data_IF_597065478475
#
_entry.id   IF_597065478475
#
_cell.length_a   1.000
_cell.length_b   1.000
_cell.length_c   1.000
_cell.angle_alpha   90.00
_cell.angle_beta   90.00
_cell.angle_gamma   90.00
#
_symmetry.space_group_name_H-M   'P 1'
#
loop_
_entity.id
_entity.type
_entity.pdbx_description
1 polymer ?
#
# COMPACT_ATOMS: atom_id res chain seq x y z
N UNK A 1 -16.41 3.30 -2.44
CA UNK A 1 -15.58 2.51 -3.54
C UNK A 1 -13.95 3.13 -3.27
N UNK A 2 -13.64 2.68 -2.73
CA UNK A 2 -12.06 3.73 -2.36
C UNK A 2 -10.85 2.87 -1.56
N UNK A 3 -10.03 3.67 -1.74
CA UNK A 3 -8.37 2.70 -1.13
C UNK A 3 -8.29 2.53 -0.16
N UNK A 4 -8.07 1.61 0.30
CA UNK A 4 -8.33 0.69 1.77
C UNK A 4 -7.06 1.32 2.28
N UNK A 5 -6.69 2.23 2.73
CA UNK A 5 -5.96 3.51 3.49
C UNK A 5 -4.96 2.44 4.60
N UNK A 6 -5.97 2.04 5.56
CA UNK A 6 -5.24 1.60 6.37
C UNK A 6 -4.14 0.23 6.43
N UNK A 7 -4.28 -0.58 5.77
CA UNK A 7 -3.62 -1.35 5.32
C UNK A 7 -2.39 -1.44 4.25
N UNK A 8 -3.23 -0.40 2.97
CA UNK A 8 -2.00 0.05 2.45
C UNK A 8 -0.92 1.00 2.87
N UNK A 9 -1.22 1.55 3.76
CA UNK A 9 -0.13 2.90 4.30
C UNK A 9 0.97 2.12 4.95
N UNK A 10 0.34 0.52 5.60
CA UNK A 10 1.80 -0.15 6.70
C UNK A 10 2.38 -1.26 5.81
N UNK A 11 1.69 -1.10 4.60
CA UNK A 11 2.34 -2.49 4.09
C UNK A 11 3.77 -2.91 4.02
N UNK A 12 4.68 -2.01 4.12
CA UNK A 12 5.95 -2.17 4.24
C UNK A 12 6.44 -2.90 5.33
N UNK A 13 6.29 -2.86 5.94
CA UNK A 13 6.01 -3.19 7.63
C UNK A 13 4.98 -4.52 7.28
N UNK A 14 4.22 -4.87 7.19
CA UNK A 14 3.59 -5.94 6.95
C UNK A 14 4.66 -6.65 5.73
N UNK A 15 5.15 -6.48 4.86
CA UNK A 15 5.95 -7.60 4.14
C UNK A 15 7.27 -7.78 4.78
N UNK A 16 7.87 -7.23 5.76
CA UNK A 16 8.99 -7.52 6.53
C UNK A 16 9.30 -8.02 7.76
N UNK A 17 7.66 -8.05 8.79
CA UNK A 17 7.25 -8.02 10.16
C UNK A 17 6.56 -9.02 10.49
N UNK A 18 5.89 -9.40 9.31
CA UNK A 18 4.73 -10.37 8.70
C UNK A 18 4.60 -11.28 8.08
N UNK A 19 4.21 -12.47 8.42
CA UNK A 19 4.56 -13.45 7.14
C UNK A 19 3.79 -12.77 6.25
N UNK A 20 4.23 -12.45 4.55
CA UNK A 20 4.30 -12.01 3.68
C UNK A 20 3.57 -12.49 2.58
N UNK A 21 3.75 -13.98 2.65
CA UNK A 21 3.33 -14.39 1.35
C UNK A 21 1.76 -14.10 1.11
N UNK A 22 0.54 -14.00 2.37
CA UNK A 22 -1.08 -13.36 2.48
C UNK A 22 -0.94 -12.29 2.06
N UNK A 23 -0.16 -11.38 1.34
CA UNK A 23 -0.04 -9.81 1.07
C UNK A 23 0.20 -9.88 -0.45
N UNK A 24 0.71 -11.19 -1.08
CA UNK A 24 1.19 -11.32 -2.05
C UNK A 24 0.05 -11.99 -3.65
N UNK A 25 -1.21 -12.46 -2.83
CA UNK A 25 -2.46 -12.62 -3.46
C UNK A 25 -2.63 -11.51 -4.67
N UNK A 26 -3.31 -11.87 -5.81
CA UNK A 26 -3.77 -10.93 -6.53
C UNK A 26 -5.02 -9.58 -6.07
N UNK A 27 -5.59 -10.57 -5.43
CA UNK A 27 -6.66 -9.32 -4.47
C UNK A 27 -5.46 -8.50 -3.69
N UNK A 28 -4.99 -8.77 -3.11
CA UNK A 28 -4.18 -7.53 -2.42
C UNK A 28 -2.67 -6.91 -3.30
N UNK A 29 -2.61 -7.53 -4.71
CA UNK A 29 -1.96 -6.61 -5.58
C UNK A 29 -2.72 -5.80 -6.59
N UNK A 30 -4.57 -6.26 -6.32
CA UNK A 30 -5.29 -5.21 -6.74
C UNK A 30 -5.57 -4.67 -6.03
N UNK A 31 -6.01 -4.13 -4.77
CA UNK A 31 -6.11 -3.55 -3.86
C UNK A 31 -4.87 -2.19 -3.92
N UNK A 32 -3.76 -2.75 -3.55
CA UNK A 32 -2.51 -1.78 -3.65
C UNK A 32 -2.37 -0.96 -5.07
N UNK A 33 -3.05 -1.70 -6.28
CA UNK A 33 -2.55 -1.01 -7.43
C UNK A 33 -4.15 0.19 -7.39
N UNK A 34 -4.82 0.58 -6.71
CA UNK A 34 -6.02 0.99 -6.17
C UNK A 34 -5.03 2.50 -6.04
N UNK A 35 -4.41 2.47 -5.39
CA UNK A 35 -3.49 3.56 -5.36
C UNK A 35 -2.73 4.32 -6.43
N UNK A 36 -3.01 4.06 -7.31
CA UNK A 36 -2.59 4.48 -9.06
C UNK A 36 -3.73 5.65 -9.48
N UNK A 37 -5.13 5.32 -9.51
CA UNK A 37 -5.89 5.95 -9.51
C UNK A 37 -6.48 6.77 -8.18
N UNK A 38 -5.78 7.36 -7.42
CA UNK A 38 -5.46 8.12 -6.60
C UNK A 38 -5.80 9.72 -7.51
N UNK A 39 -6.77 10.11 -7.36
CA UNK A 39 -7.14 11.38 -7.36
C UNK A 39 -6.03 12.47 -7.25
N UNK A 40 -5.09 12.68 -5.96
CA UNK A 40 -4.73 13.49 -5.11
C UNK A 40 -5.78 14.86 -4.55
N UNK A 41 -7.22 14.13 -3.98
CA UNK A 41 -8.12 14.85 -3.35
C UNK A 41 -7.69 15.19 -1.78
N UNK A 42 -6.19 14.59 -1.75
CA UNK A 42 -5.94 15.06 -0.24
C UNK A 42 -7.20 14.72 0.65
N UNK A 43 -8.13 14.92 1.21
CA UNK A 43 -9.21 14.46 2.28
C UNK A 43 -8.67 13.71 2.97
N UNK A 44 -8.10 12.41 2.56
CA UNK A 44 -7.30 11.53 3.94
C UNK A 44 -6.38 12.04 4.83
N UNK A 45 -5.54 12.94 4.20
CA UNK A 45 -4.44 13.96 4.83
C UNK A 45 -5.33 14.86 5.87
N UNK A 46 -6.58 15.39 5.45
CA UNK A 46 -7.00 16.12 6.41
C UNK A 46 -7.64 15.33 7.71
N UNK A 47 -7.74 14.18 7.53
CA UNK A 47 -8.79 13.73 8.65
C UNK A 47 -7.43 12.64 9.00
N UNK A 48 -6.16 12.28 8.63
CA UNK A 48 -5.02 11.41 9.61
C UNK A 48 -5.00 12.45 11.11
N UNK A 49 -5.36 11.26 12.21
CA UNK A 49 -4.86 12.17 13.50
C UNK A 49 -3.57 12.50 13.74
N UNK A 50 -2.70 11.71 12.89
CA UNK A 50 -0.98 11.89 13.35
C UNK A 50 -0.48 12.92 11.58
N UNK A 51 -1.71 13.70 11.22
CA UNK A 51 -1.34 14.71 10.33
C UNK A 51 -0.35 14.32 9.13
N UNK A 52 -0.12 12.73 8.46
CA UNK A 52 0.50 12.36 7.78
C UNK A 52 0.36 12.39 6.46
N UNK A 53 0.63 12.65 5.84
CA UNK A 53 1.05 13.36 3.82
C UNK A 53 0.37 12.12 4.00
N UNK A 54 -0.22 11.20 3.92
CA UNK A 54 -1.11 10.03 3.47
C UNK A 54 -1.35 9.93 1.89
N UNK A 55 -1.14 10.85 0.97
CA UNK A 55 -0.97 10.71 -0.50
C UNK A 55 -0.14 10.40 -0.83
N UNK A 56 0.99 10.89 -0.35
CA UNK A 56 2.58 10.61 -0.45
C UNK A 56 3.13 9.50 0.04
N UNK A 57 3.00 8.75 1.42
CA UNK A 57 2.81 7.64 1.94
C UNK A 57 2.47 6.75 0.70
N UNK A 58 1.08 6.62 0.55
CA UNK A 58 0.58 5.80 -0.25
C UNK A 58 1.45 5.63 -1.56
N UNK A 59 1.45 6.41 -2.62
CA UNK A 59 2.68 6.31 -3.24
C UNK A 59 3.65 5.43 -2.89
N UNK A 60 4.25 5.98 -1.99
CA UNK A 60 6.09 5.19 -1.28
C UNK A 60 5.59 3.59 -1.40
N UNK A 61 4.42 3.21 -0.45
CA UNK A 61 4.42 2.20 -0.15
C UNK A 61 3.60 1.49 -1.01
N UNK A 62 3.04 2.06 -1.98
CA UNK A 62 3.08 0.84 -3.81
C UNK A 62 4.39 0.75 -4.34
N UNK A 63 5.02 1.68 -4.76
CA UNK A 63 6.32 1.62 -4.88
C UNK A 63 7.59 0.80 -4.34
N UNK A 64 7.11 0.62 -3.10
CA UNK A 64 8.19 -0.44 -1.76
C UNK A 64 7.38 -1.89 -1.94
N UNK A 65 6.17 -1.59 -2.01
CA UNK A 65 5.43 -2.95 -2.50
C UNK A 65 6.00 -4.11 -3.90
N UNK A 66 5.65 -2.65 -4.89
CA UNK A 66 6.24 -3.25 -6.02
C UNK A 66 7.47 -3.98 -6.36
N UNK A 67 8.65 -3.35 -5.76
CA UNK A 67 9.67 -4.01 -5.16
C UNK A 67 9.71 -5.37 -4.85
N UNK A 68 9.24 -5.24 -3.76
CA UNK A 68 9.18 -6.03 -2.66
C UNK A 68 8.26 -7.52 -3.92
N UNK A 69 7.55 -7.37 -4.27
CA UNK A 69 6.62 -8.42 -5.12
C UNK A 69 7.67 -8.67 -6.25
N UNK A 70 8.35 -8.52 -6.75
CA UNK A 70 9.21 -8.30 -8.10
C UNK A 70 9.91 -9.14 -7.75
N UNK A 71 10.61 -8.72 -6.59
CA UNK A 71 12.27 -9.60 -5.65
C UNK A 71 11.68 -10.62 -4.84
N UNK A 72 10.26 -11.11 -4.48
CA UNK A 72 10.02 -12.29 -4.18
C UNK A 72 9.06 -13.30 -4.71
N UNK A 73 8.63 -12.55 -6.30
CA UNK A 73 7.37 -13.31 -6.78
C UNK A 73 7.80 -15.32 -7.01
N UNK A 74 9.49 -15.45 -7.12
CA UNK A 74 9.91 -16.56 -7.90
C UNK A 74 9.77 -17.71 -6.39
N UNK A 75 9.46 -17.13 -5.07
CA UNK A 75 9.21 -17.95 -4.00
C UNK A 75 8.49 -17.89 -3.47
N UNK A 76 7.24 -17.77 -4.25
CA UNK A 76 5.30 -17.87 -3.90
C UNK A 76 5.21 -19.59 -4.19
#
# INVERSE_FOLDING_TARGET
>A
VGIEIRNCARMNMLLRRSPWQQYMTEEWQAKMNRIDDCLGCRRCASRCPYQLDTPNLLKYMLKDYREFYEAHKDQL
#
